data_IF_170901310983
#
_entry.id   IF_170901310983
#
_cell.length_a   1.000
_cell.length_b   1.000
_cell.length_c   1.000
_cell.angle_alpha   90.00
_cell.angle_beta   90.00
_cell.angle_gamma   90.00
#
_symmetry.space_group_name_H-M   'P 1'
#
loop_
_entity.id
_entity.type
_entity.pdbx_description
1 polymer ?
#
# COMPACT_ATOMS: atom_id res chain seq x y z
N UNK A 1 7.08 -13.41 -13.48
CA UNK A 1 5.78 -12.62 -12.95
C UNK A 1 5.24 -12.62 -11.18
N UNK A 2 5.18 -11.98 -10.26
CA UNK A 2 4.77 -12.09 -9.05
C UNK A 2 3.68 -12.58 -8.82
N UNK A 3 3.29 -13.61 -7.76
CA UNK A 3 2.03 -13.91 -6.94
C UNK A 3 1.53 -13.01 -5.84
N UNK A 4 0.17 -12.98 -5.93
CA UNK A 4 -0.32 -12.44 -4.62
C UNK A 4 -0.89 -13.82 -4.18
N UNK A 5 -0.62 -14.05 -2.75
CA UNK A 5 -1.47 -15.07 -2.18
C UNK A 5 -2.15 -13.87 -1.11
N UNK A 6 -3.07 -14.78 -0.13
CA UNK A 6 -3.93 -14.43 0.98
C UNK A 6 -3.95 -14.90 1.90
N UNK A 7 -3.59 -14.99 3.21
CA UNK A 7 -3.95 -16.13 4.18
C UNK A 7 -5.03 -15.57 4.65
N UNK A 8 -6.42 -17.01 4.43
CA UNK A 8 -7.66 -16.73 4.50
C UNK A 8 -8.23 -16.42 5.84
N UNK A 9 -7.68 -16.70 6.64
CA UNK A 9 -7.78 -16.22 8.31
C UNK A 9 -8.19 -15.22 8.48
N UNK A 10 -7.15 -13.97 7.63
CA UNK A 10 -7.00 -12.82 8.28
C UNK A 10 -7.97 -11.74 7.50
N UNK A 11 -8.46 -11.75 6.83
CA UNK A 11 -9.68 -11.17 5.79
C UNK A 11 -11.33 -11.53 6.63
N UNK A 12 -11.98 -10.52 7.12
CA UNK A 12 -13.15 -9.91 7.47
C UNK A 12 -13.76 -11.42 6.93
N UNK A 13 -14.74 -11.81 7.49
CA UNK A 13 -16.11 -12.74 7.03
C UNK A 13 -16.62 -12.77 6.14
N UNK A 14 -17.21 -10.95 5.83
CA UNK A 14 -17.39 -9.99 4.56
C UNK A 14 -17.07 -10.40 3.63
N UNK A 15 -17.12 -10.79 2.57
CA UNK A 15 -16.98 -10.93 0.72
C UNK A 15 -16.71 -9.64 0.05
N UNK A 16 -17.95 -8.84 0.58
CA UNK A 16 -16.85 -7.23 -0.19
C UNK A 16 -16.19 -6.78 0.25
N UNK A 17 -15.63 -7.06 1.32
CA UNK A 17 -14.50 -6.24 2.49
C UNK A 17 -13.65 -6.48 1.88
N UNK A 18 -13.67 -8.52 1.43
CA UNK A 18 -12.79 -9.32 1.53
C UNK A 18 -11.99 -8.74 -0.24
N UNK A 19 -13.27 -8.48 -1.22
CA UNK A 19 -12.98 -7.97 -2.59
C UNK A 19 -12.66 -7.05 -2.93
N UNK A 20 -12.93 -5.71 -2.10
CA UNK A 20 -12.19 -4.58 -2.28
C UNK A 20 -10.75 -4.45 -1.65
N UNK A 21 -10.55 -5.44 -0.59
CA UNK A 21 -9.05 -5.29 -0.43
C UNK A 21 -8.47 -5.95 -1.44
N UNK A 22 -8.57 -6.89 -1.68
CA UNK A 22 -7.58 -7.40 -3.23
C UNK A 22 -7.75 -6.84 -4.14
N UNK A 23 -9.19 -6.22 -4.56
CA UNK A 23 -8.69 -5.00 -5.65
C UNK A 23 -7.84 -3.66 -5.26
N UNK A 24 -7.91 -3.41 -4.06
CA UNK A 24 -6.61 -2.08 -4.19
C UNK A 24 -5.11 -2.82 -3.57
N UNK A 25 -5.29 -3.94 -3.34
CA UNK A 25 -3.77 -4.07 -3.08
C UNK A 25 -2.84 -4.73 -4.59
N UNK A 26 -3.89 -5.63 -5.25
CA UNK A 26 -3.39 -5.83 -6.58
C UNK A 26 -3.29 -4.05 -7.60
N UNK A 27 -4.43 -3.67 -7.40
CA UNK A 27 -4.01 -2.29 -8.28
C UNK A 27 -2.78 -1.80 -7.89
N UNK A 28 -2.41 -1.21 -6.38
CA UNK A 28 -1.27 -1.13 -5.67
C UNK A 28 0.16 -1.67 -6.76
N UNK A 29 -0.16 -2.81 -6.43
CA UNK A 29 0.96 -3.96 -7.06
C UNK A 29 1.13 -4.11 -8.47
N UNK A 30 0.15 -3.72 -9.27
CA UNK A 30 0.22 -3.46 -10.82
C UNK A 30 0.46 -2.52 -11.24
N UNK A 31 0.24 -1.11 -10.93
CA UNK A 31 0.32 0.14 -10.89
C UNK A 31 2.01 0.58 -11.56
N UNK A 32 2.51 0.88 -12.52
CA UNK A 32 3.56 1.40 -12.75
C UNK A 32 4.06 2.09 -12.37
N UNK A 33 3.47 3.03 -12.20
CA UNK A 33 4.44 4.29 -10.88
C UNK A 33 4.42 3.42 -9.86
N UNK A 34 4.07 2.76 -9.35
CA UNK A 34 4.00 2.15 -7.65
C UNK A 34 5.40 1.35 -8.11
N UNK A 35 5.20 0.40 -8.86
CA UNK A 35 6.58 -0.38 -9.25
C UNK A 35 7.64 0.59 -9.49
N UNK A 36 8.08 1.12 -9.95
CA UNK A 36 8.89 1.95 -10.09
C UNK A 36 9.58 2.88 -8.74
N UNK A 37 8.64 3.10 -8.17
CA UNK A 37 8.53 4.29 -6.92
C UNK A 37 9.37 3.12 -5.73
N UNK A 38 8.74 1.84 -5.58
CA UNK A 38 9.24 1.03 -4.82
C UNK A 38 10.69 0.08 -5.47
N UNK A 39 10.91 -0.05 -7.07
CA UNK A 39 12.01 -0.75 -7.33
C UNK A 39 12.93 0.37 -6.89
N UNK A 40 12.65 1.63 -7.30
CA UNK A 40 14.12 2.38 -7.16
C UNK A 40 14.34 2.47 -5.48
N UNK A 41 13.28 2.58 -4.12
CA UNK A 41 13.39 2.62 -3.31
C UNK A 41 13.96 1.39 -2.56
N UNK A 42 14.09 0.22 -3.25
CA UNK A 42 14.60 -1.30 -2.78
C UNK A 42 15.21 -1.52 -3.43
N UNK A 43 16.28 -0.72 -4.50
CA UNK A 43 17.37 -0.99 -5.23
C UNK A 43 17.61 -2.22 -5.84
N UNK A 44 16.39 -2.98 -6.33
CA UNK A 44 15.73 -4.07 -6.95
C UNK A 44 14.84 -3.70 -7.33
N UNK A 45 14.25 -4.87 -8.57
CA UNK A 45 12.43 -4.75 -9.54
C UNK A 45 11.75 -5.03 -7.89
N UNK A 46 10.48 -4.60 -8.03
CA UNK A 46 9.81 -4.95 -7.52
C UNK A 46 9.06 -6.77 -7.87
N UNK A 47 9.44 -6.97 -9.36
CA UNK A 47 9.03 -8.44 -10.13
C UNK A 47 9.77 -9.32 -9.79
N UNK A 48 11.22 -8.91 -8.85
CA UNK A 48 12.09 -9.84 -8.23
C UNK A 48 11.35 -10.28 -7.02
N UNK A 49 10.57 -9.70 -6.52
CA UNK A 49 9.97 -10.19 -5.15
C UNK A 49 8.71 -11.54 -5.72
N UNK A 50 8.72 -12.83 -5.35
CA UNK A 50 8.44 -13.74 -5.55
C UNK A 50 7.09 -14.10 -5.33
N UNK A 51 6.24 -13.39 -4.49
CA UNK A 51 5.64 -13.68 -3.84
C UNK A 51 4.83 -12.60 -2.85
N UNK A 52 3.66 -11.91 -3.03
CA UNK A 52 3.14 -10.80 -2.05
C UNK A 52 2.09 -11.59 -1.09
N UNK A 53 2.01 -11.02 0.17
CA UNK A 53 0.92 -11.35 1.03
C UNK A 53 0.25 -10.62 1.72
N UNK A 54 -0.65 -10.92 1.78
CA UNK A 54 -1.92 -9.76 2.78
C UNK A 54 -2.02 -10.21 4.01
N UNK A 55 -0.93 -9.63 4.95
CA UNK A 55 -1.43 -9.69 6.53
C UNK A 55 -2.49 -9.20 7.08
N UNK A 56 -3.19 -8.31 6.77
CA UNK A 56 -4.05 -7.77 7.74
C UNK A 56 -5.04 -6.93 6.50
N UNK A 57 -6.43 -6.94 6.43
CA UNK A 57 -7.45 -6.06 5.76
C UNK A 57 -7.25 -4.71 6.30
N UNK A 58 -7.95 -3.68 5.91
CA UNK A 58 -8.33 -2.33 6.03
C UNK A 58 -8.60 -2.39 7.42
N UNK A 59 -7.42 -1.22 8.20
CA UNK A 59 -7.83 -1.90 10.07
C UNK A 59 -6.87 -0.36 10.55
N UNK A 60 -7.43 0.27 11.48
CA UNK A 60 -7.06 1.40 12.12
C UNK A 60 -5.82 1.56 12.55
N UNK A 61 -4.76 2.06 12.96
CA UNK A 61 -3.60 2.21 13.11
C UNK A 61 -3.55 3.85 14.16
N UNK A 62 -2.38 3.92 14.57
CA UNK A 62 -1.60 5.73 15.17
C UNK A 62 -1.76 6.23 13.50
N UNK A 63 -1.66 5.48 12.44
CA UNK A 63 -0.95 6.20 11.27
C UNK A 63 -1.79 6.38 10.23
N UNK A 64 -3.04 5.72 10.62
CA UNK A 64 -4.53 6.21 9.97
C UNK A 64 -4.82 4.30 9.67
N UNK A 65 -6.19 4.57 8.53
CA UNK A 65 -6.36 4.05 8.15
C UNK A 65 -5.72 2.39 6.91
N UNK A 66 -5.45 1.60 6.85
CA UNK A 66 -4.62 0.93 6.02
C UNK A 66 -4.64 -0.35 5.86
N UNK A 67 -4.02 -1.18 4.62
CA UNK A 67 -4.29 -2.38 4.61
C UNK A 67 -2.34 -2.79 4.74
N UNK A 68 -2.01 -3.51 5.28
CA UNK A 68 -0.69 -4.46 5.79
C UNK A 68 -0.43 -5.66 4.71
N UNK A 69 0.48 -5.62 3.63
CA UNK A 69 1.02 -6.72 2.92
C UNK A 69 2.63 -6.90 2.76
N UNK A 70 3.08 -8.29 2.64
CA UNK A 70 4.20 -8.09 2.98
C UNK A 70 5.26 -9.25 1.42
N UNK A 71 6.15 -8.40 0.84
CA UNK A 71 7.10 -9.35 -0.14
C UNK A 71 7.98 -9.79 0.18
N UNK A 72 7.75 -10.51 -0.62
CA UNK A 72 9.26 -11.94 0.16
C UNK A 72 9.85 -12.76 -1.76
N UNK A 73 11.08 -12.32 -1.59
CA UNK A 73 12.34 -12.90 -2.15
C UNK A 73 12.46 -14.50 -2.22
N UNK A 74 11.91 -15.73 -3.08
CA UNK A 74 12.10 -16.25 -1.82
C UNK A 74 11.97 -17.24 -1.41
N UNK A 75 11.94 -17.30 -0.14
CA UNK A 75 11.88 -17.70 1.25
C UNK A 75 11.34 -16.61 2.18
N UNK A 76 11.88 -15.33 1.84
CA UNK A 76 12.60 -14.14 2.88
C UNK A 76 11.70 -13.27 2.76
N UNK A 77 11.15 -12.92 4.04
CA UNK A 77 10.45 -11.46 3.58
C UNK A 77 10.92 -10.45 3.33
N UNK A 78 11.11 -9.78 2.51
CA UNK A 78 12.05 -8.58 2.04
C UNK A 78 11.39 -7.24 2.19
N UNK A 79 10.14 -6.74 2.16
CA UNK A 79 9.25 -5.42 2.50
C UNK A 79 8.43 -5.43 3.47
N UNK A 80 7.60 -4.81 3.86
CA UNK A 80 6.55 -4.67 4.40
C UNK A 80 5.84 -3.72 3.92
N UNK A 81 4.39 -3.44 3.48
CA UNK A 81 4.00 -1.77 2.95
C UNK A 81 2.71 -2.39 3.78
N UNK A 82 2.54 -0.67 4.04
CA UNK A 82 1.27 -0.01 4.52
C UNK A 82 0.38 0.40 3.32
N UNK A 83 -0.82 0.18 2.78
CA UNK A 83 -1.34 0.93 1.61
C UNK A 83 -2.43 1.70 2.49
N UNK A 84 -2.43 2.89 2.53
CA UNK A 84 -3.33 3.66 3.25
C UNK A 84 -4.77 4.19 2.31
N UNK A 85 -5.95 3.84 3.13
CA UNK A 85 -7.19 4.42 2.36
C UNK A 85 -7.68 4.76 3.11
N UNK A 86 -9.24 5.14 2.55
CA UNK A 86 -10.09 5.95 2.89
C UNK A 86 -11.22 4.73 3.07
N UNK A 87 -12.61 5.45 3.99
CA UNK A 87 -13.26 3.98 4.28
C UNK A 87 -13.68 3.40 3.22
N UNK A 88 -14.09 3.98 1.75
CA UNK A 88 -14.56 3.34 0.32
C UNK A 88 -13.56 2.80 -0.29
N UNK A 89 -12.33 2.16 0.80
CA UNK A 89 -11.14 1.16 0.28
C UNK A 89 -10.55 2.26 -1.48
N UNK A 90 -10.40 3.66 -1.10
CA UNK A 90 -9.75 4.62 -2.07
C UNK A 90 -8.07 5.00 -1.83
N UNK A 91 -7.41 4.54 -2.74
CA UNK A 91 -5.94 4.28 -2.39
C UNK A 91 -5.33 6.09 -1.94
N UNK A 92 -4.91 6.02 -1.10
CA UNK A 92 -4.80 7.72 -0.58
C UNK A 92 -2.91 7.63 -1.18
N UNK A 93 -2.40 6.88 -0.07
CA UNK A 93 -0.70 6.71 0.09
C UNK A 93 0.16 5.51 0.13
N UNK A 94 1.29 5.64 0.53
CA UNK A 94 2.07 3.93 0.78
C UNK A 94 2.88 4.76 1.83
N UNK A 95 3.08 3.40 2.57
CA UNK A 95 4.65 3.52 3.52
C UNK A 95 5.07 1.93 3.60
N UNK A 96 6.42 1.95 3.07
CA UNK A 96 6.91 0.86 3.04
C UNK A 96 8.55 0.41 4.14
N UNK A 97 8.40 -0.59 4.58
CA UNK A 97 9.67 -1.28 5.42
C UNK A 97 10.44 -2.20 4.75
N UNK A 98 12.03 -1.84 5.15
CA UNK A 98 12.65 -2.92 4.73
C UNK A 98 13.90 -3.02 6.16
N UNK A 99 13.89 -4.82 6.39
CA UNK A 99 14.37 -5.36 7.48
C UNK A 99 13.81 -4.16 8.56
N UNK A 100 12.97 -4.00 8.93
CA UNK A 100 12.12 -2.71 9.99
C UNK A 100 12.60 -1.22 10.38
N UNK A 101 13.33 -1.10 8.92
CA UNK A 101 13.58 0.61 8.44
C UNK A 101 12.91 0.84 7.94
N UNK A 102 11.60 2.11 8.06
CA UNK A 102 10.75 2.71 6.88
C UNK A 102 11.81 3.68 5.79
N UNK A 103 11.47 2.71 4.25
CA UNK A 103 11.90 3.34 3.38
C UNK A 103 11.77 5.12 3.35
N UNK A 104 12.53 6.09 2.85
CA UNK A 104 12.49 7.42 2.76
C UNK A 104 11.23 7.60 1.91
N UNK A 105 10.48 8.06 2.10
CA UNK A 105 9.06 8.57 1.08
C UNK A 105 9.97 9.74 0.49
N UNK A 106 10.45 9.93 -0.64
CA UNK A 106 10.43 11.15 -1.67
C UNK A 106 9.05 11.89 -0.88
N UNK A 107 8.91 12.40 -0.56
CA UNK A 107 7.55 13.77 -0.37
C UNK A 107 7.39 14.14 -1.49
N UNK A 108 6.51 13.40 -2.56
CA UNK A 108 5.62 13.65 -3.65
C UNK A 108 4.41 14.43 -3.01
N UNK A 109 4.42 15.45 -1.81
CA UNK A 109 3.27 16.54 -2.48
C UNK A 109 2.46 16.59 -3.07
N UNK A 110 1.69 15.69 -3.60
CA UNK A 110 0.44 15.99 -3.65
C UNK A 110 -0.75 16.12 -3.16
N UNK A 111 -0.73 17.61 -2.42
CA UNK A 111 -1.17 18.00 -1.81
C UNK A 111 -2.15 18.80 -3.12
N UNK A 112 -3.29 18.16 -3.88
CA UNK A 112 -4.31 19.03 -4.18
C UNK A 112 -4.63 19.71 -3.06
N UNK A 113 -4.57 21.32 -2.56
CA UNK A 113 -4.91 22.20 -1.75
C UNK A 113 -5.74 22.53 -3.01
N UNK A 114 -6.82 22.14 -2.99
CA UNK A 114 -8.31 22.77 -3.55
C UNK A 114 -8.46 23.69 -2.05
N UNK A 115 -8.21 24.78 -2.07
CA UNK A 115 -8.87 25.50 -0.86
C UNK A 115 -9.89 26.90 -1.83
N UNK A 116 -10.90 26.34 -1.80
CA UNK A 116 -12.29 27.42 -2.25
C UNK A 116 -12.32 27.81 -0.78
N UNK A 117 -12.25 29.10 -0.79
CA UNK A 117 -12.60 29.62 0.78
C UNK A 117 -11.94 31.00 0.98
N UNK A 118 -13.00 32.13 0.14
CA UNK A 118 -13.05 33.82 0.80
C UNK A 118 -11.99 34.20 1.52
N UNK A 119 -11.70 35.40 1.03
CA UNK A 119 -11.20 36.71 1.34
C UNK A 119 -11.62 37.59 0.75
N UNK A 120 -12.90 38.19 1.02
CA UNK A 120 -12.96 39.64 1.16
C UNK A 120 -12.37 40.19 2.07
N UNK A 121 -11.67 41.35 1.62
CA UNK A 121 -11.77 42.45 2.55
C UNK A 121 -9.78 43.02 1.80
N UNK A 122 -10.33 44.32 1.32
CA UNK A 122 -9.41 45.46 0.90
C UNK A 122 -8.51 45.55 -0.26
#
# INVERSE_FOLDING_TARGET
MTRLSMVKSLLSNQRDVQRQTIKVTLNFLTRDQTKQEMSERLGYNVEQLSTWVIINGRHQSTDGAHITIRGFQGKWAAITVHIYVDEWYRYEDYAAWLNGKKLRQKTTQLRKKGQHGLDSRL
#
